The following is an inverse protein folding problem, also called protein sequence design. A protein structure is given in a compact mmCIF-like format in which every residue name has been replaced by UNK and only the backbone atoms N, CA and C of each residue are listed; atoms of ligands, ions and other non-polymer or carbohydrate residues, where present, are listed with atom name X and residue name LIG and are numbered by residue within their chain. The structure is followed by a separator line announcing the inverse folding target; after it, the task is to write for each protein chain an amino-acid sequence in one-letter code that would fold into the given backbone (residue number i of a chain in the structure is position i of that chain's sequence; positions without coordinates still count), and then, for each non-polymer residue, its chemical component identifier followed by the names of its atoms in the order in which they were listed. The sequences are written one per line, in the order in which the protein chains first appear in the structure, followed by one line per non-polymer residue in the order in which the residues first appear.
data_IF_150620920635
#
_entry.id   IF_150620920635
#
_cell.length_a   1.000
_cell.length_b   1.000
_cell.length_c   1.000
_cell.angle_alpha   90.00
_cell.angle_beta   90.00
_cell.angle_gamma   90.00
#
_symmetry.space_group_name_H-M   'P 1'
#
loop_
_entity.id
_entity.type
_entity.pdbx_description
1 polymer ?
#
# COMPACT_ATOMS: atom_id res chain seq x y z
N UNK A 1 -21.88 -14.57 -15.85
CA UNK A 1 -21.88 -13.29 -15.52
C UNK A 1 -22.91 -12.75 -16.72
N UNK A 2 -23.64 -12.00 -17.20
CA UNK A 2 -24.47 -11.72 -17.85
C UNK A 2 -22.98 -10.28 -18.64
N UNK A 3 -23.28 -10.05 -19.68
CA UNK A 3 -21.97 -9.14 -20.54
C UNK A 3 -22.20 -7.70 -20.88
N UNK A 4 -22.51 -7.15 -19.35
CA UNK A 4 -22.85 -5.92 -19.60
C UNK A 4 -21.49 -4.81 -19.15
N UNK A 5 -21.93 -3.67 -20.49
CA UNK A 5 -20.27 -2.90 -20.20
C UNK A 5 -19.62 -3.02 -19.06
N UNK A 6 -20.20 -2.86 -17.98
CA UNK A 6 -19.84 -2.60 -16.23
C UNK A 6 -19.21 -3.90 -15.95
N UNK A 7 -19.39 -5.32 -16.61
CA UNK A 7 -19.00 -6.43 -16.33
C UNK A 7 -17.41 -6.52 -17.22
N UNK A 8 -17.44 -6.25 -18.77
CA UNK A 8 -16.07 -6.06 -19.28
C UNK A 8 -15.24 -4.77 -18.86
N UNK A 9 -15.41 -3.74 -18.35
CA UNK A 9 -14.65 -3.18 -17.51
C UNK A 9 -13.87 -3.16 -16.04
N UNK A 10 -14.69 -4.28 -15.81
CA UNK A 10 -14.24 -4.77 -14.29
C UNK A 10 -13.32 -5.97 -15.05
N UNK A 11 -13.89 -6.81 -15.87
CA UNK A 11 -12.81 -8.06 -16.43
C UNK A 11 -11.13 -7.15 -16.48
N UNK A 12 -11.24 -5.66 -17.74
CA UNK A 12 -10.20 -5.33 -17.95
C UNK A 12 -9.69 -5.02 -17.06
N UNK A 13 -9.59 -4.01 -15.70
CA UNK A 13 -9.11 -3.99 -14.98
C UNK A 13 -8.59 -4.61 -14.02
N UNK A 14 -8.82 -5.63 -13.79
CA UNK A 14 -8.26 -6.92 -13.41
C UNK A 14 -7.25 -7.53 -14.08
N UNK A 15 -7.70 -7.58 -15.51
CA UNK A 15 -6.39 -8.02 -15.97
C UNK A 15 -5.39 -6.92 -16.33
N UNK A 16 -5.49 -5.70 -16.28
CA UNK A 16 -4.57 -4.35 -16.17
C UNK A 16 -3.67 -4.72 -14.63
N UNK A 17 -4.61 -4.76 -13.71
CA UNK A 17 -3.86 -4.74 -12.21
C UNK A 17 -3.34 -6.45 -11.96
N UNK A 18 -3.58 -7.62 -12.73
CA UNK A 18 -2.39 -8.59 -12.91
C UNK A 18 -1.40 -8.27 -13.80
N UNK A 19 -1.38 -7.72 -14.65
CA UNK A 19 -0.17 -7.63 -15.53
C UNK A 19 0.96 -6.77 -14.72
N UNK A 20 0.29 -5.76 -14.30
CA UNK A 20 1.38 -4.91 -13.35
C UNK A 20 1.73 -5.77 -12.07
N UNK A 21 0.65 -6.26 -11.63
CA UNK A 21 1.90 -6.97 -10.36
C UNK A 21 2.52 -8.00 -10.37
N UNK A 22 2.22 -8.79 -11.96
CA UNK A 22 3.30 -9.65 -12.48
C UNK A 22 4.59 -9.17 -12.49
N UNK A 23 4.96 -7.99 -13.70
CA UNK A 23 6.17 -7.07 -14.05
C UNK A 23 6.80 -6.73 -12.75
N UNK A 24 6.13 -6.03 -11.75
CA UNK A 24 6.47 -5.78 -10.34
C UNK A 24 7.63 -7.18 -9.77
N UNK A 25 6.71 -8.15 -9.84
CA UNK A 25 7.12 -9.14 -9.48
C UNK A 25 8.37 -9.98 -9.88
N UNK A 26 8.58 -9.89 -11.35
CA UNK A 26 9.21 -10.64 -12.52
C UNK A 26 10.64 -9.71 -12.20
N UNK A 27 10.45 -8.31 -12.29
CA UNK A 27 11.33 -7.36 -12.07
C UNK A 27 12.39 -7.87 -10.85
N UNK A 28 11.51 -7.69 -9.60
CA UNK A 28 12.15 -7.83 -8.51
C UNK A 28 12.93 -9.58 -8.53
N UNK A 29 12.65 -10.44 -8.88
CA UNK A 29 13.25 -11.67 -9.37
C UNK A 29 14.42 -11.43 -10.09
N UNK A 30 14.31 -11.04 -11.34
CA UNK A 30 15.95 -10.62 -12.06
C UNK A 30 16.53 -9.69 -11.28
N UNK A 31 16.50 -8.69 -10.74
CA UNK A 31 16.90 -8.02 -10.01
C UNK A 31 17.45 -8.86 -8.70
N UNK A 32 17.21 -9.96 -8.12
CA UNK A 32 17.98 -10.80 -7.25
C UNK A 32 18.84 -11.60 -7.73
N UNK A 33 18.66 -12.05 -8.79
CA UNK A 33 19.20 -13.45 -9.98
C UNK A 33 20.55 -12.65 -10.61
N UNK A 34 20.23 -11.95 -11.05
CA UNK A 34 21.46 -10.96 -11.55
C UNK A 34 22.58 -10.39 -10.41
N UNK A 35 22.03 -10.40 -9.44
CA UNK A 35 22.94 -9.93 -8.27
C UNK A 35 23.06 -8.40 -8.31
N UNK A 36 21.38 -7.66 -8.62
CA UNK A 36 21.78 -6.30 -8.34
C UNK A 36 21.40 -5.59 -7.25
N UNK A 37 20.11 -6.59 -6.30
CA UNK A 37 19.65 -6.77 -5.26
C UNK A 37 19.95 -7.62 -4.55
N UNK A 38 20.43 -7.31 -3.43
CA UNK A 38 20.37 -8.42 -2.16
C UNK A 38 19.60 -9.29 -1.55
N UNK A 39 18.34 -8.22 -1.49
CA UNK A 39 16.56 -8.90 -1.58
C UNK A 39 15.84 -8.25 -2.22
N UNK A 40 14.73 -9.20 -1.88
CA UNK A 40 13.21 -7.88 -2.45
C UNK A 40 12.89 -6.92 -2.19
N UNK A 41 13.58 -6.45 -1.44
CA UNK A 41 13.08 -5.17 -0.98
C UNK A 41 12.65 -5.70 0.65
N UNK A 42 12.11 -3.95 1.37
CA UNK A 42 11.65 -4.43 2.53
C UNK A 42 10.61 -4.20 3.10
N UNK A 43 9.47 -4.23 1.77
CA UNK A 43 8.25 -3.62 2.31
C UNK A 43 7.21 -5.47 2.32
N UNK A 44 5.92 -5.08 2.18
CA UNK A 44 5.17 -6.52 2.41
C UNK A 44 5.41 -7.71 0.87
N UNK A 45 5.37 -7.06 -0.27
CA UNK A 45 5.78 -7.93 -1.16
C UNK A 45 7.08 -8.20 -0.98
N UNK A 46 8.39 -7.65 -1.08
CA UNK A 46 9.59 -8.38 -0.64
C UNK A 46 9.55 -9.25 0.49
N UNK A 47 9.12 -8.92 1.87
CA UNK A 47 8.84 -9.58 2.92
C UNK A 47 8.22 -11.39 2.32
N UNK A 48 6.66 -11.25 1.40
CA UNK A 48 5.97 -12.22 0.93
C UNK A 48 6.49 -12.92 0.36
N UNK A 49 7.58 -12.35 -0.57
CA UNK A 49 8.47 -12.99 -2.06
C UNK A 49 10.13 -13.75 -1.14
N UNK A 50 10.18 -12.73 0.02
CA UNK A 50 11.26 -13.99 0.67
C UNK A 50 10.64 -15.40 1.26
N UNK A 51 9.66 -15.09 1.48
CA UNK A 51 9.29 -16.19 2.62
C UNK A 51 8.43 -17.15 1.20
N UNK A 52 7.99 -17.16 0.30
CA UNK A 52 7.52 -18.10 -1.02
C UNK A 52 9.12 -18.87 -1.73
N UNK A 53 9.92 -17.92 -1.62
CA UNK A 53 11.33 -18.62 -2.04
C UNK A 53 12.38 -19.40 -1.51
N UNK A 54 12.41 -18.74 0.38
CA UNK A 54 13.15 -19.50 1.23
C UNK A 54 12.63 -20.85 1.92
N UNK A 55 11.21 -20.95 1.76
CA UNK A 55 10.20 -21.88 1.77
C UNK A 55 10.50 -23.11 0.49
N UNK A 56 11.60 -24.10 0.07
CA UNK A 56 10.76 -25.16 -0.60
C UNK A 56 9.99 -25.83 0.07
N UNK A 57 8.99 -25.57 0.61
CA UNK A 57 8.14 -26.19 1.74
C UNK A 57 6.65 -26.69 1.09
N UNK A 58 6.34 -27.77 1.27
CA UNK A 58 4.49 -28.17 0.91
C UNK A 58 3.69 -27.38 0.67
N UNK A 59 3.49 -26.41 1.12
CA UNK A 59 2.68 -24.97 0.77
C UNK A 59 2.63 -24.86 -0.16
N UNK A 60 2.03 -25.03 -1.64
CA UNK A 60 2.01 -24.69 -2.50
C UNK A 60 1.27 -23.14 -2.24
N UNK A 61 2.29 -22.22 -1.93
CA UNK A 61 2.20 -20.93 -1.80
C UNK A 61 2.67 -19.94 -3.40
N UNK A 62 1.69 -20.42 -4.57
CA UNK A 62 1.53 -20.29 -5.27
C UNK A 62 2.09 -18.71 -5.93
N UNK A 63 3.20 -17.87 -6.86
CA UNK A 63 3.06 -16.51 -7.16
C UNK A 63 1.69 -16.09 -7.38
N UNK A 64 0.69 -16.30 -7.88
CA UNK A 64 -1.00 -16.19 -7.68
C UNK A 64 -1.27 -16.06 -6.46
N UNK A 65 -1.25 -17.21 -5.27
CA UNK A 65 -1.41 -16.35 -4.22
C UNK A 65 -1.16 -15.75 -3.12
N UNK A 66 0.04 -15.26 -3.46
CA UNK A 66 0.91 -14.35 -3.23
C UNK A 66 0.55 -12.76 -3.93
N UNK A 67 -0.32 -12.54 -5.32
CA UNK A 67 -0.60 -11.85 -5.64
C UNK A 67 -2.10 -11.28 -5.08
N UNK A 68 -2.55 -12.48 -4.92
CA UNK A 68 -4.22 -12.12 -4.23
C UNK A 68 -3.89 -11.55 -2.84
N UNK A 69 -3.24 -11.94 -1.75
CA UNK A 69 -3.16 -11.28 -0.40
C UNK A 69 -2.34 -9.60 -0.54
N UNK A 70 -1.36 -9.35 -2.02
CA UNK A 70 -0.74 -8.14 -2.00
C UNK A 70 -2.25 -7.44 -2.30
N UNK A 71 -3.31 -7.95 -3.64
CA UNK A 71 -4.41 -7.18 -3.72
C UNK A 71 -5.46 -7.39 -2.68
N UNK A 72 -5.44 -7.96 -1.56
CA UNK A 72 -6.47 -7.99 -0.21
C UNK A 72 -5.88 -6.85 0.59
N UNK A 73 -4.43 -6.71 0.86
CA UNK A 73 -4.12 -6.05 1.63
C UNK A 73 -4.07 -4.10 0.92
N UNK A 74 -3.88 -4.23 -0.70
CA UNK A 74 -4.07 -2.54 -0.87
C UNK A 74 -5.19 -2.72 -0.81
N UNK A 75 -6.67 -2.66 -1.71
CA UNK A 75 -7.80 -2.22 -0.83
C UNK A 75 -8.24 -2.25 -0.03
N UNK A 76 -7.66 -3.08 1.07
CA UNK A 76 -8.35 -3.29 2.88
C UNK A 76 -7.87 -1.45 2.53
N UNK A 77 -6.68 -1.28 2.54
CA UNK A 77 -6.46 0.23 3.46
C UNK A 77 -6.45 1.29 2.59
N UNK A 78 -6.45 1.06 0.91
CA UNK A 78 -6.26 2.11 0.04
C UNK A 78 -7.93 2.93 0.18
N UNK A 79 -9.16 2.24 0.26
CA UNK A 79 -10.75 2.22 0.22
C UNK A 79 -11.31 3.53 1.44
N UNK A 80 -10.80 2.83 2.93
CA UNK A 80 -10.40 3.10 3.90
C UNK A 80 -10.09 4.14 4.44
N UNK A 81 -8.43 4.19 3.96
CA UNK A 81 -7.69 5.71 3.90
C UNK A 81 -8.06 6.56 3.11
N UNK A 82 -8.06 6.41 2.35
CA UNK A 82 -9.00 7.45 1.22
C UNK A 82 -10.07 8.11 1.87
N UNK A 83 -11.33 7.41 1.98
CA UNK A 83 -12.58 8.15 2.58
C UNK A 83 -12.49 8.44 3.95
N UNK A 84 -11.53 8.05 4.47
CA UNK A 84 -11.06 8.70 6.10
C UNK A 84 -10.63 10.27 6.16
N UNK A 85 -9.33 9.95 5.25
CA UNK A 85 -8.78 11.35 4.55
C UNK A 85 -9.53 12.44 3.94
N UNK A 86 -10.66 12.05 2.97
CA UNK A 86 -11.49 12.69 2.72
C UNK A 86 -12.43 13.38 3.46
N UNK A 87 -12.80 12.77 4.66
CA UNK A 87 -13.93 13.16 5.67
C UNK A 87 -13.06 14.32 7.00
N UNK A 88 -11.72 13.58 6.80
CA UNK A 88 -11.06 14.43 7.67
C UNK A 88 -10.45 15.83 7.34
N UNK A 89 -10.60 16.07 6.14
CA UNK A 89 -9.99 17.34 4.80
C UNK A 89 -10.68 18.05 5.07
N UNK A 90 -12.42 17.40 5.14
CA UNK A 90 -13.74 18.08 4.44
C UNK A 90 -14.00 18.42 6.55
N UNK A 91 -13.40 18.28 7.19
CA UNK A 91 -14.17 18.57 8.77
C UNK A 91 -13.49 19.63 9.01
N UNK A 92 -12.16 19.67 8.93
CA UNK A 92 -11.44 20.59 9.20
C UNK A 92 -11.66 21.73 8.35
N UNK A 93 -11.38 21.99 7.26
CA UNK A 93 -11.79 22.74 6.22
C UNK A 93 -13.44 23.81 6.37
N UNK A 94 -14.45 22.40 6.96
CA UNK A 94 -15.11 23.38 7.66
C UNK A 94 -15.03 23.99 9.20
N UNK A 95 -14.31 23.48 9.66
CA UNK A 95 -14.36 23.76 11.58
C UNK A 95 -12.18 25.02 11.06
N UNK A 96 -12.06 25.54 10.80
CA UNK A 96 -10.93 27.02 11.20
C UNK A 96 -10.41 26.58 12.15
N UNK A 97 -11.15 26.75 13.13
CA UNK A 97 -10.43 26.88 14.64
C UNK A 97 -9.62 25.03 14.89
N UNK A 98 -10.46 23.95 14.38
CA UNK A 98 -10.06 22.93 14.78
C UNK A 98 -8.73 22.37 13.66
N UNK A 99 -8.65 23.05 12.57
CA UNK A 99 -7.54 23.55 11.57
C UNK A 99 -6.55 23.77 12.03
N UNK A 100 -6.03 25.04 12.48
CA UNK A 100 -5.58 26.15 13.18
C UNK A 100 -5.05 25.27 14.38
N UNK A 101 -5.23 24.90 15.43
CA UNK A 101 -4.72 23.87 15.92
C UNK A 101 -3.88 22.78 15.97
N UNK A 102 -4.53 21.97 15.07
CA UNK A 102 -4.01 20.84 14.63
C UNK A 102 -2.75 21.31 13.64
N UNK A 103 -2.62 22.46 13.22
CA UNK A 103 -1.58 23.12 12.17
C UNK A 103 -0.50 23.39 12.91
N UNK A 104 -0.71 24.14 14.61
CA UNK A 104 -0.03 24.78 15.21
C UNK A 104 0.79 23.12 16.22
N UNK A 105 -0.23 22.13 16.36
CA UNK A 105 0.56 20.93 16.96
C UNK A 105 1.93 20.66 16.19
N UNK A 106 1.37 19.98 15.09
CA UNK A 106 2.25 19.55 14.05
C UNK A 106 3.52 20.46 13.69
N UNK A 107 3.31 22.34 14.05
CA UNK A 107 4.33 23.40 13.93
C UNK A 107 5.38 22.76 15.16
N UNK A 108 4.69 22.89 16.45
CA UNK A 108 5.58 22.90 17.59
C UNK A 108 6.35 21.52 17.67
N UNK A 109 5.50 20.45 17.39
CA UNK A 109 6.27 18.51 17.50
C UNK A 109 7.15 18.66 16.22
N UNK A 110 6.99 18.63 15.18
CA UNK A 110 8.11 18.56 13.99
C UNK A 110 9.26 19.83 13.82
N UNK A 111 8.62 20.84 14.14
CA UNK A 111 9.61 22.55 14.05
C UNK A 111 10.13 22.36 12.59
N UNK A 112 9.52 22.51 11.68
CA UNK A 112 9.44 22.93 10.53
C UNK A 112 10.07 21.71 9.73
N UNK A 113 10.65 20.08 10.54
CA UNK A 113 11.11 19.32 9.88
C UNK A 113 10.04 18.10 9.50
N UNK A 114 10.12 17.52 8.54
CA UNK A 114 9.34 16.35 7.86
C UNK A 114 8.76 15.53 9.11
N UNK A 115 7.68 15.01 9.43
CA UNK A 115 6.73 13.99 10.56
C UNK A 115 7.75 13.30 10.99
N UNK A 116 7.77 12.31 11.35
CA UNK A 116 8.61 10.84 11.68
C UNK A 116 7.60 10.09 12.67
N UNK A 117 7.82 8.95 12.83
CA UNK A 117 7.61 8.00 13.86
C UNK A 117 7.89 8.26 14.73
N UNK A 118 8.76 8.85 15.62
CA UNK A 118 9.10 9.24 17.04
C UNK A 118 7.93 10.86 17.13
N UNK A 119 7.52 11.23 15.95
CA UNK A 119 6.72 12.28 16.79
C UNK A 119 5.10 12.24 16.89
N UNK A 120 4.83 10.99 16.23
CA UNK A 120 3.23 10.23 16.32
C UNK A 120 2.82 10.48 18.04
N UNK A 121 3.57 9.79 18.80
CA UNK A 121 3.11 9.99 20.12
C UNK A 121 3.06 11.27 21.16
N UNK A 122 3.61 12.26 19.85
CA UNK A 122 3.35 13.51 20.34
C UNK A 122 2.41 14.68 19.72
N UNK A 123 1.41 14.46 19.00
CA UNK A 123 0.50 14.48 18.56
C UNK A 123 -1.33 14.04 19.06
N UNK A 124 -1.42 14.39 19.81
CA UNK A 124 -2.69 13.92 20.48
C UNK A 124 -4.01 14.60 20.15
N UNK A 125 -4.01 15.91 19.53
CA UNK A 125 -4.90 16.85 19.10
C UNK A 125 -5.95 15.81 18.23
#
# INVERSE_FOLDING_TARGET
FFPSRYNREIKRLKVEVETLLTEIIQSRREGKEIGRSVSYGNDLLGLLLTEVDSKKSNINFSTEHLMDECKTFFFAGHETTALLLTWTIMLLACNPSWQEKAREEVLQVCQGSPPSADHLSKLPL
#
